data_IF_343425056909
#
_entry.id   IF_343425056909
#
_cell.length_a   1.000
_cell.length_b   1.000
_cell.length_c   1.000
_cell.angle_alpha   90.00
_cell.angle_beta   90.00
_cell.angle_gamma   90.00
#
_symmetry.space_group_name_H-M   'P 1'
#
loop_
_entity.id
_entity.type
_entity.pdbx_description
1 polymer ?
#
# COMPACT_ATOMS: atom_id res chain seq x y z
N UNK A 1 -18.34 -6.77 0.83
CA UNK A 1 -18.87 -7.21 2.11
C UNK A 1 -17.92 -7.94 3.10
N UNK A 2 -16.92 -7.42 4.25
CA UNK A 2 -15.85 -8.11 5.18
C UNK A 2 -16.26 -9.38 5.15
N UNK A 3 -14.93 -10.29 4.38
CA UNK A 3 -15.49 -11.75 4.84
C UNK A 3 -15.31 -12.68 5.91
N UNK A 4 -16.25 -12.98 6.67
CA UNK A 4 -15.85 -13.68 8.09
C UNK A 4 -14.79 -15.24 7.88
N UNK A 5 -14.07 -15.17 8.40
CA UNK A 5 -12.85 -16.00 8.10
C UNK A 5 -13.58 -17.34 9.06
N UNK A 6 -13.06 -18.48 8.49
CA UNK A 6 -13.68 -20.24 8.60
C UNK A 6 -13.16 -19.96 10.38
N UNK A 7 -13.69 -21.29 11.85
CA UNK A 7 -12.76 -21.55 12.44
C UNK A 7 -11.81 -22.22 12.55
N UNK A 8 -11.81 -22.99 11.24
CA UNK A 8 -10.66 -23.98 10.43
C UNK A 8 -9.58 -23.10 9.85
N UNK A 9 -9.76 -21.89 9.07
CA UNK A 9 -9.12 -21.18 8.67
C UNK A 9 -8.14 -20.26 9.99
N UNK A 10 -9.03 -20.01 10.84
CA UNK A 10 -8.49 -18.59 11.97
C UNK A 10 -7.12 -19.79 12.71
N UNK A 11 -7.80 -21.40 13.26
CA UNK A 11 -6.86 -22.22 13.25
C UNK A 11 -5.32 -22.21 12.75
N UNK A 12 -5.55 -22.70 11.34
CA UNK A 12 -4.47 -22.65 10.23
C UNK A 12 -3.72 -20.76 10.51
N UNK A 13 -4.41 -20.11 10.68
CA UNK A 13 -3.76 -18.89 11.16
C UNK A 13 -3.06 -18.57 11.97
N UNK A 14 -3.47 -19.24 13.13
CA UNK A 14 -2.71 -19.01 14.70
C UNK A 14 -1.43 -20.05 14.52
N UNK A 15 -1.83 -21.30 14.04
CA UNK A 15 -0.62 -22.06 13.88
C UNK A 15 0.41 -21.75 12.97
N UNK A 16 0.39 -20.70 11.60
CA UNK A 16 1.23 -20.40 10.58
C UNK A 16 1.90 -18.93 10.81
N UNK A 17 0.94 -18.21 12.15
CA UNK A 17 1.13 -16.73 12.36
C UNK A 17 2.67 -16.52 12.16
N UNK A 18 3.80 -17.23 12.65
CA UNK A 18 5.49 -16.75 12.58
C UNK A 18 5.62 -16.84 11.19
N UNK A 19 5.30 -17.82 10.00
CA UNK A 19 5.75 -17.64 9.05
C UNK A 19 5.14 -16.21 8.38
N UNK A 20 3.96 -15.68 8.96
CA UNK A 20 3.91 -14.39 8.06
C UNK A 20 4.37 -13.31 8.52
N UNK A 21 5.26 -13.04 9.47
CA UNK A 21 6.02 -12.32 10.63
C UNK A 21 7.00 -12.10 9.02
N UNK A 22 6.70 -10.65 8.78
CA UNK A 22 7.74 -9.82 7.84
C UNK A 22 9.43 -9.97 8.56
N UNK A 23 10.36 -10.58 7.37
CA UNK A 23 11.36 -10.78 7.78
C UNK A 23 12.60 -8.94 8.08
N UNK A 24 11.73 -8.02 7.02
CA UNK A 24 12.23 -6.47 7.27
C UNK A 24 11.92 -6.38 8.62
N UNK A 25 13.05 -5.50 8.74
CA UNK A 25 12.79 -4.50 9.87
C UNK A 25 12.11 -3.41 9.61
N UNK A 26 11.28 -2.87 9.32
CA UNK A 26 10.22 -1.30 9.12
C UNK A 26 10.75 -0.49 9.85
N UNK A 27 11.00 -0.91 11.56
CA UNK A 27 10.93 0.34 11.97
C UNK A 27 12.55 1.10 11.60
N UNK A 28 13.54 0.17 10.93
CA UNK A 28 14.90 0.56 10.28
C UNK A 28 14.83 1.06 9.23
N UNK A 29 14.00 0.44 8.32
CA UNK A 29 13.68 1.45 7.38
C UNK A 29 13.14 3.08 7.44
N UNK A 30 12.10 2.98 7.76
CA UNK A 30 11.75 4.47 8.22
C UNK A 30 12.42 4.94 9.56
N UNK A 31 13.52 4.70 9.76
CA UNK A 31 14.38 5.48 10.81
C UNK A 31 15.47 5.91 10.07
N UNK A 32 15.88 4.91 9.02
CA UNK A 32 17.63 4.98 8.75
C UNK A 32 17.69 6.36 7.42
N UNK A 33 18.94 6.94 7.43
CA UNK A 33 19.14 8.12 6.23
C UNK A 33 19.54 7.01 4.84
N UNK A 34 19.69 5.88 5.81
CA UNK A 34 21.11 5.02 3.84
C UNK A 34 20.36 3.95 4.41
N UNK A 35 20.49 2.71 3.63
CA UNK A 35 20.50 1.21 3.56
C UNK A 35 21.46 0.70 2.64
N UNK A 36 22.32 -0.28 2.37
CA UNK A 36 23.09 -1.02 1.43
C UNK A 36 23.84 -0.08 0.54
N UNK A 37 24.47 1.11 1.00
CA UNK A 37 25.36 2.52 0.38
C UNK A 37 23.94 2.90 0.04
N UNK A 38 22.44 3.03 0.08
CA UNK A 38 21.88 3.74 -0.73
C UNK A 38 20.57 5.02 0.34
N UNK A 39 20.69 5.95 -0.39
CA UNK A 39 20.30 7.25 1.16
C UNK A 39 18.66 7.05 0.47
N UNK A 40 17.95 6.97 1.80
CA UNK A 40 16.63 6.83 1.64
C UNK A 40 16.04 8.75 2.71
N UNK A 41 14.38 8.73 1.84
CA UNK A 41 14.42 10.18 1.85
C UNK A 41 12.72 9.34 2.53
N UNK A 42 11.83 10.49 2.96
CA UNK A 42 10.48 10.51 3.58
C UNK A 42 9.86 11.48 2.75
N UNK A 43 8.81 10.62 2.20
CA UNK A 43 7.62 11.35 1.59
C UNK A 43 6.68 11.52 1.77
N UNK A 44 6.17 12.74 2.38
CA UNK A 44 4.67 12.83 3.53
C UNK A 44 3.80 13.23 2.24
N UNK A 45 2.88 12.42 1.71
CA UNK A 45 1.76 12.42 0.71
C UNK A 45 0.42 12.46 1.71
N UNK A 46 0.88 13.05 3.00
CA UNK A 46 -0.65 13.58 2.88
C UNK A 46 -1.24 12.88 4.16
N UNK A 47 -2.62 12.72 4.15
CA UNK A 47 -3.71 11.68 5.01
C UNK A 47 -4.15 10.67 4.31
N UNK A 48 -4.63 9.37 4.67
CA UNK A 48 -6.09 8.61 4.05
C UNK A 48 -6.73 8.65 4.93
N UNK A 49 -8.20 8.58 4.72
CA UNK A 49 -9.30 8.03 5.93
C UNK A 49 -9.63 7.30 5.93
N UNK A 50 -10.33 6.79 7.00
CA UNK A 50 -10.81 5.30 7.17
C UNK A 50 -12.07 4.98 7.95
N UNK A 51 -12.82 5.78 7.39
CA UNK A 51 -14.27 5.74 8.06
C UNK A 51 -14.81 4.37 8.75
N UNK A 52 -14.59 3.49 8.06
CA UNK A 52 -15.01 2.26 9.02
C UNK A 52 -13.94 1.30 9.26
N UNK A 53 -12.48 1.57 9.06
CA UNK A 53 -11.64 1.09 9.53
C UNK A 53 -11.08 -0.20 8.81
N UNK A 54 -12.50 -0.58 7.37
CA UNK A 54 -11.95 -1.92 6.98
C UNK A 54 -11.22 -1.25 5.75
N UNK A 55 -9.89 -1.74 5.67
CA UNK A 55 -8.70 -1.24 4.64
C UNK A 55 -8.51 -2.35 3.61
N UNK A 56 -8.54 -1.74 2.38
CA UNK A 56 -7.97 -1.88 1.07
C UNK A 56 -6.81 -2.19 0.69
N UNK A 57 -5.76 -2.76 0.43
CA UNK A 57 -4.65 -2.33 -0.68
C UNK A 57 -4.78 -3.09 -1.96
N UNK A 58 -4.80 -2.55 -3.41
CA UNK A 58 -5.16 -2.95 -4.33
C UNK A 58 -4.55 -1.82 -5.46
N UNK A 59 -4.01 -2.19 -6.47
CA UNK A 59 -4.13 -1.66 -8.27
C UNK A 59 -5.78 -0.98 -7.99
N UNK A 60 -5.12 0.88 -8.04
CA UNK A 60 -6.53 1.35 -8.28
C UNK A 60 -7.22 1.09 -9.61
N UNK A 61 -6.51 1.41 -11.03
CA UNK A 61 -7.20 0.67 -11.98
C UNK A 61 -7.45 -0.63 -12.41
N UNK A 62 -6.99 -1.54 -12.03
CA UNK A 62 -7.01 -2.71 -12.24
C UNK A 62 -7.71 -3.57 -11.54
N UNK A 63 -7.40 -3.96 -10.28
CA UNK A 63 -7.93 -4.60 -9.29
C UNK A 63 -8.65 -4.20 -8.18
N UNK A 64 -8.80 -2.80 -8.41
CA UNK A 64 -9.52 -1.71 -7.07
C UNK A 64 -10.77 -1.88 -7.73
N UNK A 65 -11.75 -3.21 -7.30
CA UNK A 65 -13.08 -3.21 -8.14
C UNK A 65 -14.07 -3.58 -6.64
N UNK A 66 -15.66 -3.04 -7.11
CA UNK A 66 -16.59 -3.40 -6.02
C UNK A 66 -16.82 -4.20 -5.32
N UNK A 67 -16.77 -5.60 -5.53
CA UNK A 67 -16.52 -6.63 -5.29
C UNK A 67 -15.05 -7.18 -4.08
N UNK A 68 -14.51 -6.19 -4.21
CA UNK A 68 -13.02 -6.59 -3.56
C UNK A 68 -13.46 -6.60 -2.11
N UNK A 69 -12.91 -7.24 -1.16
CA UNK A 69 -13.00 -7.47 0.10
C UNK A 69 -11.86 -6.46 1.10
N UNK A 70 -12.53 -6.35 2.19
CA UNK A 70 -10.56 -5.65 3.37
C UNK A 70 -10.33 -6.79 3.93
N UNK A 71 -9.03 -6.59 4.49
CA UNK A 71 -8.31 -7.51 5.03
C UNK A 71 -9.19 -7.59 6.47
N UNK A 72 -9.05 -9.08 7.15
CA UNK A 72 -9.69 -9.58 8.12
C UNK A 72 -9.61 -8.83 9.48
N UNK A 73 -8.22 -8.24 9.60
CA UNK A 73 -8.27 -7.46 10.72
C UNK A 73 -8.95 -5.74 10.28
N UNK A 74 -9.79 -5.06 10.83
CA UNK A 74 -9.91 -4.07 11.21
C UNK A 74 -8.90 -3.05 12.13
N UNK A 75 -8.76 -1.60 11.46
CA UNK A 75 -8.13 -0.32 12.26
C UNK A 75 -9.35 0.50 12.78
N UNK A 76 -8.88 1.10 13.53
CA UNK A 76 -9.39 2.17 14.38
C UNK A 76 -9.78 3.18 13.23
N UNK A 77 -11.55 3.59 12.99
CA UNK A 77 -11.65 4.64 11.98
C UNK A 77 -11.27 6.20 12.27
N UNK A 78 -10.88 6.75 11.86
CA UNK A 78 -10.08 7.58 11.73
C UNK A 78 -9.20 8.33 10.24
N UNK A 79 -8.19 9.55 10.58
CA UNK A 79 -7.41 9.89 9.34
C UNK A 79 -5.96 9.88 10.28
N UNK A 80 -5.25 9.49 9.24
CA UNK A 80 -3.60 8.82 9.52
C UNK A 80 -2.67 9.55 8.39
N UNK A 81 -1.73 9.43 8.97
CA UNK A 81 -0.42 9.93 7.75
C UNK A 81 0.02 8.89 7.27
N UNK A 82 -0.08 9.13 5.96
CA UNK A 82 0.84 8.44 5.12
C UNK A 82 2.51 8.91 4.34
N UNK A 83 3.08 8.10 4.68
CA UNK A 83 4.48 8.22 4.14
C UNK A 83 5.35 7.28 3.28
N UNK A 84 5.71 7.98 2.01
CA UNK A 84 6.45 7.21 1.15
C UNK A 84 7.92 7.20 1.42
N UNK A 85 8.63 5.89 1.80
CA UNK A 85 9.93 5.67 1.65
C UNK A 85 10.36 5.39 0.34
N UNK A 86 11.45 6.51 -0.10
CA UNK A 86 12.01 6.64 -1.19
C UNK A 86 13.64 6.11 -0.84
N UNK A 87 14.11 5.55 -2.35
CA UNK A 87 15.57 5.22 -2.02
C UNK A 87 15.77 5.89 -3.41
N UNK A 88 17.10 6.46 -3.37
CA UNK A 88 17.96 7.21 -4.46
C UNK A 88 18.91 5.79 -4.90
N UNK A 89 18.40 4.96 -5.97
CA UNK A 89 18.90 4.08 -6.68
C UNK A 89 20.38 3.58 -7.28
N UNK A 90 20.36 5.38 -7.84
CA UNK A 90 21.49 5.46 -8.77
C UNK A 90 21.05 7.13 -9.15
N UNK A 91 22.23 7.77 -9.17
CA UNK A 91 22.27 9.39 -8.64
C UNK A 91 21.22 10.05 -9.63
N UNK A 92 20.13 10.92 -8.58
CA UNK A 92 18.94 11.55 -9.12
C UNK A 92 18.12 10.49 -9.80
N UNK A 93 17.99 8.95 -9.64
CA UNK A 93 17.02 7.99 -10.10
C UNK A 93 16.44 7.43 -8.57
N UNK A 94 15.07 7.63 -8.33
CA UNK A 94 14.20 7.31 -7.50
C UNK A 94 13.72 5.89 -7.47
N UNK A 95 13.43 5.12 -6.19
CA UNK A 95 12.21 4.20 -6.15
C UNK A 95 11.13 4.27 -5.01
N UNK A 96 10.68 3.96 -5.02
CA UNK A 96 9.49 3.66 -4.00
C UNK A 96 9.63 2.28 -3.34
N UNK A 97 10.45 2.64 -1.84
CA UNK A 97 10.42 1.02 -1.57
C UNK A 97 9.31 0.71 -0.57
N UNK A 98 8.59 1.58 -0.13
CA UNK A 98 7.50 1.09 0.63
C UNK A 98 6.89 2.26 0.92
N UNK A 99 5.27 2.39 1.58
CA UNK A 99 4.60 3.20 2.40
C UNK A 99 4.20 2.85 3.42
N UNK A 100 4.00 3.70 4.39
CA UNK A 100 3.60 3.30 5.90
C UNK A 100 2.54 4.40 6.14
N UNK A 101 1.41 3.63 6.54
CA UNK A 101 0.26 4.64 7.27
C UNK A 101 0.31 4.66 9.02
N UNK A 102 0.67 5.30 9.67
CA UNK A 102 0.93 5.39 11.00
C UNK A 102 -0.88 5.54 11.97
N UNK A 103 -0.94 4.12 12.07
CA UNK A 103 -2.44 3.94 12.77
C UNK A 103 -2.41 5.16 14.57
N UNK A 104 -0.96 4.77 15.11
CA UNK A 104 -0.90 5.25 15.89
C UNK A 104 0.29 5.92 16.61
N UNK A 105 1.17 6.46 17.72
CA UNK A 105 2.04 6.99 17.82
C UNK A 105 2.91 5.65 18.96
N UNK A 106 2.47 4.74 18.71
CA UNK A 106 3.37 3.33 19.49
C UNK A 106 4.14 2.55 18.31
N UNK A 107 4.94 2.45 18.72
CA UNK A 107 6.20 1.36 18.11
C UNK A 107 5.56 0.13 17.93
N UNK A 108 5.91 -0.17 16.52
CA UNK A 108 5.58 -1.59 16.05
C UNK A 108 6.44 -2.87 16.51
N UNK A 109 6.37 -3.58 17.09
CA UNK A 109 7.36 -4.78 17.92
C UNK A 109 7.41 -6.13 16.77
N UNK A 110 6.27 -5.97 15.92
CA UNK A 110 6.40 -7.15 14.88
C UNK A 110 5.35 -6.45 13.94
N UNK A 111 5.77 -7.40 12.23
CA UNK A 111 5.02 -6.72 11.33
C UNK A 111 4.50 -8.22 10.57
N UNK A 112 3.03 -8.38 10.53
CA UNK A 112 2.33 -9.74 10.42
C UNK A 112 1.39 -9.36 8.71
N UNK A 113 1.71 -10.27 7.90
CA UNK A 113 0.82 -9.82 6.58
C UNK A 113 -0.78 -9.83 7.14
N UNK A 114 -1.20 -8.83 6.25
CA UNK A 114 -2.58 -8.71 6.38
C UNK A 114 -3.01 -9.06 5.28
N UNK A 115 -4.11 -9.85 5.52
CA UNK A 115 -4.66 -11.29 4.98
C UNK A 115 -6.12 -10.56 5.01
N UNK A 116 -6.89 -11.43 4.12
CA UNK A 116 -8.49 -11.46 3.70
C UNK A 116 -9.57 -12.29 4.30
N UNK A 117 -8.82 -13.44 4.92
CA UNK A 117 -9.32 -14.68 5.84
C UNK A 117 -9.75 -15.53 5.17
N UNK A 118 -9.37 -15.83 3.85
CA UNK A 118 -9.29 -17.19 3.12
C UNK A 118 -8.70 -18.10 2.35
N UNK A 119 -7.11 -17.12 2.72
CA UNK A 119 -6.21 -17.73 1.54
C UNK A 119 -5.58 -19.08 1.65
N UNK A 120 -5.52 -19.86 1.44
CA UNK A 120 -4.85 -21.30 1.07
C UNK A 120 -3.57 -20.90 1.76
N UNK A 121 -3.36 -21.21 3.30
CA UNK A 121 -2.19 -21.55 3.75
C UNK A 121 -1.51 -23.23 3.38
N UNK A 122 -2.20 -23.40 2.73
CA UNK A 122 -1.46 -25.09 2.76
C UNK A 122 -0.31 -25.00 1.57
N UNK A 123 0.83 -25.80 2.53
CA UNK A 123 2.50 -25.76 2.01
C UNK A 123 2.91 -24.59 1.92
N UNK A 124 2.24 -23.14 2.86
CA UNK A 124 2.95 -21.62 3.05
C UNK A 124 4.27 -22.45 4.04
N UNK A 125 5.56 -22.17 3.38
CA UNK A 125 6.92 -22.29 3.39
C UNK A 125 7.46 -20.61 3.99
N UNK A 126 8.95 -21.02 4.58
CA UNK A 126 9.84 -19.63 4.97
C UNK A 126 9.74 -19.09 3.89
N UNK A 127 9.40 -17.60 3.73
CA UNK A 127 9.94 -16.44 3.02
C UNK A 127 8.52 -16.57 1.63
N UNK A 128 8.06 -17.78 1.91
CA UNK A 128 6.72 -17.32 1.09
C UNK A 128 5.84 -16.01 2.17
N UNK A 129 5.02 -15.25 0.76
CA UNK A 129 3.82 -14.25 0.93
C UNK A 129 2.92 -14.23 0.57
N UNK A 130 1.86 -13.62 1.08
CA UNK A 130 0.89 -13.07 0.17
C UNK A 130 0.27 -12.08 0.17
N UNK A 131 -0.16 -11.54 -0.98
CA UNK A 131 -0.11 -10.51 -1.76
C UNK A 131 -0.80 -9.45 -2.48
N UNK A 132 -0.85 -8.28 -2.91
CA UNK A 132 -1.72 -8.10 -3.72
C UNK A 132 -1.18 -7.81 -5.08
N UNK A 133 -1.86 -8.13 -6.55
CA UNK A 133 -1.62 -7.94 -7.34
C UNK A 133 -1.49 -6.22 -7.97
N UNK A 134 -0.55 -6.16 -8.60
CA UNK A 134 0.00 -4.99 -9.66
C UNK A 134 -0.38 -4.85 -10.92
N UNK A 135 -0.39 -4.68 -11.56
CA UNK A 135 -0.53 -4.76 -13.70
C UNK A 135 -0.45 -2.87 -14.19
N UNK A 136 -0.63 -1.98 -13.57
CA UNK A 136 -0.76 -0.54 -14.04
C UNK A 136 0.28 0.11 -13.13
N UNK A 137 1.20 -0.73 -12.50
CA UNK A 137 2.25 -0.16 -11.75
C UNK A 137 2.22 0.77 -10.34
N UNK A 138 0.63 1.13 -10.05
CA UNK A 138 0.11 1.82 -9.31
C UNK A 138 -0.31 0.65 -7.80
N UNK A 139 -0.14 1.56 -6.72
CA UNK A 139 -0.98 0.32 -5.42
C UNK A 139 -1.74 2.07 -4.76
N UNK A 140 -2.75 1.66 -4.26
CA UNK A 140 -3.12 2.58 -3.17
C UNK A 140 -3.95 1.80 -2.10
N UNK A 141 -3.87 2.48 -1.25
CA UNK A 141 -4.61 2.03 0.64
C UNK A 141 -5.57 2.61 0.65
N UNK A 142 -6.81 1.91 0.78
CA UNK A 142 -8.53 2.72 1.10
C UNK A 142 -9.17 1.88 2.06
N UNK A 143 -10.42 2.54 2.43
CA UNK A 143 -11.26 2.44 3.47
C UNK A 143 -12.14 1.80 2.39
N UNK A 144 -13.04 1.07 2.43
CA UNK A 144 -14.41 0.04 1.68
C UNK A 144 -14.76 0.99 1.50
N UNK A 145 -15.11 2.30 2.15
CA UNK A 145 -16.36 3.24 1.36
C UNK A 145 -15.80 4.12 0.88
N UNK A 146 -14.36 4.54 0.61
CA UNK A 146 -13.69 5.09 0.05
C UNK A 146 -13.59 4.67 -1.44
N UNK A 147 -13.28 3.17 -1.48
CA UNK A 147 -13.15 1.98 -2.71
C UNK A 147 -15.20 2.24 -3.13
N UNK A 148 -15.82 1.98 -2.60
CA UNK A 148 -17.02 2.27 -3.01
C UNK A 148 -17.89 3.30 -3.62
N UNK A 149 -17.26 4.49 -3.17
CA UNK A 149 -17.35 5.61 -3.87
C UNK A 149 -16.37 6.15 -4.92
N UNK A 150 -15.30 5.68 -5.18
CA UNK A 150 -14.10 5.49 -6.34
C UNK A 150 -14.98 4.58 -7.25
N UNK A 151 -15.46 3.62 -7.18
CA UNK A 151 -16.22 2.96 -7.87
C UNK A 151 -16.80 3.29 -8.86
N UNK A 152 -18.04 3.93 -8.02
CA UNK A 152 -19.34 5.07 -8.63
C UNK A 152 -18.46 6.19 -9.59
N UNK A 153 -17.83 6.76 -8.69
CA UNK A 153 -17.09 7.77 -9.63
C UNK A 153 -16.58 6.78 -11.07
N UNK A 154 -15.98 6.09 -11.17
CA UNK A 154 -15.20 5.53 -12.10
C UNK A 154 -16.24 5.08 -12.90
N UNK A 155 -17.32 4.01 -12.69
CA UNK A 155 -17.83 3.98 -13.39
C UNK A 155 -19.19 5.20 -14.17
N UNK A 156 -19.34 5.72 -13.02
CA UNK A 156 -20.16 7.48 -14.23
C UNK A 156 -18.97 7.77 -15.00
N UNK A 157 -17.79 7.90 -15.17
CA UNK A 157 -17.25 8.48 -16.11
C UNK A 157 -16.87 7.89 -17.05
N UNK A 158 -16.86 6.26 -16.73
CA UNK A 158 -16.83 5.87 -18.27
C UNK A 158 -17.89 5.94 -18.84
N UNK A 159 -19.26 5.81 -18.36
CA UNK A 159 -20.51 5.97 -18.58
C UNK A 159 -20.63 7.53 -19.64
N UNK A 160 -20.18 8.31 -19.12
CA UNK A 160 -19.62 9.53 -19.90
C UNK A 160 -18.89 9.94 -20.66
N UNK A 161 -17.86 9.07 -21.12
CA UNK A 161 -16.79 9.13 -21.83
C UNK A 161 -16.59 7.62 -22.50
N UNK A 162 -17.69 7.41 -23.41
CA UNK A 162 -17.48 6.16 -23.90
C UNK A 162 -16.41 5.38 -24.82
N UNK A 163 -15.38 4.82 -24.51
CA UNK A 163 -14.33 4.39 -25.17
C UNK A 163 -13.55 5.05 -24.53
N UNK A 164 -13.34 5.96 -23.64
CA UNK A 164 -12.33 6.70 -23.47
C UNK A 164 -11.43 6.41 -22.02
N UNK A 165 -10.17 6.26 -21.72
CA UNK A 165 -9.35 5.86 -20.54
C UNK A 165 -9.11 6.51 -19.67
N UNK A 166 -10.02 6.27 -18.52
CA UNK A 166 -9.24 7.13 -17.17
C UNK A 166 -7.99 7.35 -16.86
N UNK A 167 -7.46 6.94 -16.97
CA UNK A 167 -5.80 7.20 -16.89
C UNK A 167 -5.14 8.39 -17.77
N UNK A 168 -5.04 7.74 -19.10
CA UNK A 168 -4.74 8.51 -20.08
C UNK A 168 -5.80 9.92 -20.21
N UNK A 169 -6.96 10.04 -20.42
CA UNK A 169 -8.17 11.17 -20.24
C UNK A 169 -8.27 11.55 -18.95
N UNK A 170 -7.81 11.27 -18.16
CA UNK A 170 -8.24 12.14 -17.01
C UNK A 170 -6.98 12.05 -15.63
N UNK A 171 -6.63 10.72 -15.35
CA UNK A 171 -5.69 11.16 -14.17
C UNK A 171 -4.16 11.62 -14.27
N UNK A 172 -3.64 10.91 -16.16
CA UNK A 172 -2.62 11.64 -15.99
C UNK A 172 -1.87 12.94 -16.05
N UNK A 173 -3.21 13.75 -16.43
CA UNK A 173 -3.13 15.26 -15.95
C UNK A 173 -3.12 15.64 -14.50
N UNK A 174 -3.51 14.78 -13.81
CA UNK A 174 -3.58 15.23 -12.10
C UNK A 174 -2.11 14.39 -11.92
N UNK A 175 -1.32 13.68 -11.93
CA UNK A 175 -0.15 13.38 -11.86
C UNK A 175 0.83 14.39 -12.32
N UNK A 176 0.61 14.94 -13.51
CA UNK A 176 1.33 15.49 -14.34
C UNK A 176 1.36 16.54 -13.29
N UNK A 177 -0.11 17.20 -12.71
CA UNK A 177 0.25 18.34 -11.66
C UNK A 177 0.52 18.20 -10.29
N UNK A 178 0.99 16.76 -10.04
CA UNK A 178 1.47 16.45 -8.57
C UNK A 178 2.91 16.96 -9.00
N UNK A 179 3.70 16.38 -9.93
CA UNK A 179 5.01 16.49 -10.07
C UNK A 179 5.46 17.74 -9.99
N UNK A 180 4.25 18.57 -10.63
CA UNK A 180 4.81 20.03 -11.06
C UNK A 180 4.89 21.09 -9.88
N UNK A 181 4.03 20.29 -8.95
CA UNK A 181 3.86 21.13 -7.71
C UNK A 181 4.51 20.66 -6.21
N UNK A 182 4.90 19.23 -6.79
CA UNK A 182 5.82 18.34 -5.63
C UNK A 182 7.41 17.87 -6.23
N UNK A 183 8.12 18.01 -7.03
CA UNK A 183 9.12 17.58 -7.80
C UNK A 183 9.83 16.61 -7.00
N UNK A 184 9.81 16.60 -5.96
CA UNK A 184 11.38 16.19 -5.23
C UNK A 184 10.43 14.56 -5.58
N UNK A 185 11.66 13.58 -5.91
CA UNK A 185 11.57 12.12 -5.96
C UNK A 185 10.46 11.79 -6.71
N UNK A 186 9.75 12.61 -8.02
CA UNK A 186 9.00 12.32 -9.13
C UNK A 186 9.33 12.24 -10.07
N UNK A 187 9.69 11.24 -11.26
CA UNK A 187 9.49 11.42 -12.76
C UNK A 187 8.55 12.90 -13.01
N UNK A 188 8.80 13.15 -14.47
CA UNK A 188 7.80 14.11 -15.00
C UNK A 188 6.51 14.09 -15.61
N UNK A 189 6.17 12.68 -15.75
CA UNK A 189 4.64 12.56 -15.37
C UNK A 189 4.38 12.27 -14.40
N UNK A 190 4.64 12.26 -12.90
CA UNK A 190 3.88 11.50 -11.75
C UNK A 190 4.10 10.64 -11.68
N UNK A 191 4.29 10.27 -10.11
CA UNK A 191 4.63 9.05 -9.65
C UNK A 191 3.49 9.20 -8.35
N UNK A 192 2.88 9.73 -7.92
CA UNK A 192 1.84 9.32 -7.00
C UNK A 192 0.69 10.97 -7.12
N UNK A 193 -0.22 10.67 -6.43
CA UNK A 193 -1.06 11.76 -6.18
C UNK A 193 -1.87 11.20 -5.03
N UNK A 194 -2.96 12.10 -4.44
CA UNK A 194 -4.29 11.80 -3.54
C UNK A 194 -5.21 12.75 -4.10
N UNK A 195 -5.73 11.49 -4.69
CA UNK A 195 -6.74 12.00 -5.66
C UNK A 195 -7.64 12.36 -4.70
N UNK A 196 -8.77 13.43 -4.88
CA UNK A 196 -9.96 13.85 -4.46
C UNK A 196 -11.43 13.51 -5.25
N UNK A 197 -11.75 12.44 -5.04
CA UNK A 197 -12.86 11.88 -5.16
C UNK A 197 -13.97 13.07 -5.71
N UNK A 198 -14.80 13.56 -6.54
CA UNK A 198 -15.47 14.39 -7.05
C UNK A 198 -16.93 14.22 -6.13
N UNK A 199 -17.27 15.41 -5.58
CA UNK A 199 -18.81 15.34 -4.94
C UNK A 199 -18.58 14.26 -3.24
N UNK A 200 -17.68 13.94 -2.93
CA UNK A 200 -16.99 13.47 -1.87
C UNK A 200 -15.75 14.33 -1.23
N UNK A 201 -15.58 14.19 0.76
CA UNK A 201 -14.54 14.62 1.12
C UNK A 201 -13.56 13.52 1.03
N UNK A 202 -13.80 12.09 0.55
CA UNK A 202 -12.56 11.14 0.24
C UNK A 202 -11.39 11.27 -0.87
N UNK A 203 -10.61 10.62 0.21
CA UNK A 203 -9.14 11.05 -1.63
C UNK A 203 -8.74 9.27 -1.25
N UNK A 204 -8.00 9.11 -2.62
CA UNK A 204 -7.60 7.73 -2.83
C UNK A 204 -6.19 8.26 -3.43
N UNK A 205 -5.09 7.77 -2.52
CA UNK A 205 -3.49 8.18 -3.05
C UNK A 205 -3.52 6.85 -3.79
N UNK A 206 -2.79 7.48 -5.03
CA UNK A 206 -2.58 6.80 -6.16
C UNK A 206 -1.01 6.66 -6.13
N UNK A 207 -0.37 5.40 -5.97
CA UNK A 207 1.63 6.05 -5.79
C UNK A 207 1.86 4.54 -6.64
N UNK A 208 2.93 5.22 -7.01
CA UNK A 208 3.82 3.92 -8.07
C UNK A 208 4.57 3.47 -6.50
N UNK A 209 4.31 1.66 -7.61
CA UNK A 209 4.81 0.66 -6.85
C UNK A 209 6.17 0.42 -7.02
N UNK A 210 7.06 0.20 -6.32
CA UNK A 210 8.35 0.24 -6.54
C UNK A 210 8.73 -0.01 -7.92
N UNK A 211 9.17 -1.18 -8.20
CA UNK A 211 9.38 -1.40 -10.46
C UNK A 211 8.48 -1.34 -10.96
N UNK A 212 7.32 -1.70 -10.36
CA UNK A 212 5.76 -1.65 -11.48
C UNK A 212 5.03 -2.86 -10.90
N UNK A 213 4.68 -3.18 -11.97
CA UNK A 213 3.67 -4.71 -11.98
C UNK A 213 4.52 -5.79 -11.35
N UNK A 214 3.41 -6.61 -10.41
CA UNK A 214 3.83 -7.59 -9.86
C UNK A 214 2.79 -7.97 -8.53
N UNK A 215 3.54 -8.83 -7.11
CA UNK A 215 2.30 -9.31 -6.48
C UNK A 215 3.43 -8.60 -5.01
N UNK A 216 2.84 -7.96 -4.29
CA UNK A 216 3.45 -6.97 -3.00
C UNK A 216 2.80 -7.20 -1.63
N UNK A 217 3.55 -7.55 -0.91
CA UNK A 217 2.81 -7.76 0.53
C UNK A 217 2.36 -6.85 1.53
N UNK A 218 1.37 -6.94 2.16
CA UNK A 218 0.74 -5.64 3.08
C UNK A 218 0.93 -6.19 4.25
N UNK A 219 1.63 -5.05 5.64
CA UNK A 219 1.32 -5.91 6.77
C UNK A 219 0.95 -4.73 7.81
N UNK A 220 0.43 -5.68 8.59
CA UNK A 220 -0.21 -5.04 9.87
C UNK A 220 1.25 -4.73 11.05
N UNK A 221 1.62 -3.52 11.49
CA UNK A 221 2.39 -3.42 12.37
C UNK A 221 1.63 -3.98 13.82
N UNK A 222 1.82 -4.45 14.66
CA UNK A 222 1.83 -4.49 16.06
C UNK A 222 2.25 -4.21 17.05
N UNK A 223 1.50 -3.55 18.06
CA UNK A 223 2.56 -2.75 19.03
C UNK A 223 2.39 -3.47 20.76
N UNK A 224 3.28 -3.01 21.81
CA UNK A 224 3.29 -3.67 22.55
C UNK A 224 1.97 -4.59 23.51
N UNK A 225 1.14 -3.86 23.37
CA UNK A 225 -0.31 -4.06 23.16
C UNK A 225 -1.21 -5.50 21.96
N UNK A 226 -0.25 -5.81 21.27
CA UNK A 226 -1.28 -6.48 20.27
C UNK A 226 -2.27 -5.77 19.73
N UNK A 227 -2.00 -4.83 19.35
CA UNK A 227 -2.87 -3.37 18.13
C UNK A 227 -2.31 -3.20 17.48
N UNK A 228 -2.87 -3.26 16.43
CA UNK A 228 -2.69 -2.24 15.23
C UNK A 228 -2.04 -0.98 15.26
N UNK A 229 -0.75 -0.32 14.75
CA UNK A 229 -0.06 0.88 15.48
C UNK A 229 -0.05 1.19 14.19
N UNK A 230 0.26 0.17 12.58
CA UNK A 230 0.80 0.76 11.50
C UNK A 230 0.32 -0.29 10.56
N UNK A 231 0.62 0.20 8.99
CA UNK A 231 0.40 -0.90 8.00
C UNK A 231 1.26 -0.10 7.07
N UNK A 232 2.12 -0.98 6.47
CA UNK A 232 2.91 -1.21 5.49
C UNK A 232 2.68 -2.16 4.35
N UNK A 233 3.19 -0.90 2.92
CA UNK A 233 3.17 -2.24 1.82
C UNK A 233 4.36 -2.15 1.19
N UNK A 234 5.53 -3.09 1.54
CA UNK A 234 6.51 -3.33 0.86
C UNK A 234 6.66 -3.51 -0.92
N UNK A 235 7.45 -2.55 -1.57
CA UNK A 235 7.60 -3.21 -2.93
C UNK A 235 9.03 -3.48 -3.11
N UNK A 236 9.67 -3.08 -2.77
CA UNK A 236 11.35 -3.35 -2.45
C UNK A 236 11.69 -3.92 -0.59
N UNK A 237 12.36 -5.00 -1.35
CA UNK A 237 13.57 -5.19 -0.11
C UNK A 237 14.59 -4.87 -0.45
N UNK A 238 15.55 -4.30 0.78
CA UNK A 238 16.34 -3.03 0.12
C UNK A 238 17.45 -4.29 0.42
N UNK A 239 17.95 -5.17 1.28
CA UNK A 239 18.61 -5.81 1.69
C UNK A 239 18.45 -6.93 0.65
N UNK A 240 17.47 -7.62 0.26
CA UNK A 240 17.38 -8.81 -0.26
C UNK A 240 17.82 -8.13 -1.56
N UNK A 241 17.45 -7.14 -2.19
CA UNK A 241 17.85 -6.49 -3.66
C UNK A 241 19.29 -6.14 -3.52
N UNK A 242 19.94 -5.57 -2.70
CA UNK A 242 21.24 -4.78 -2.47
C UNK A 242 22.26 -4.95 -2.06
N UNK A 243 22.11 -6.16 -1.15
CA UNK A 243 23.09 -6.78 -0.22
C UNK A 243 24.26 -7.13 -1.01
N UNK A 244 24.05 -8.05 -1.76
CA UNK A 244 24.75 -8.73 -2.62
C UNK A 244 26.12 -8.08 -3.98
N UNK A 245 25.20 -6.54 -4.07
CA UNK A 245 25.94 -5.22 -5.27
C UNK A 245 27.33 -5.03 -3.87
N UNK A 246 27.32 -5.33 -2.88
CA UNK A 246 28.59 -5.02 -1.90
C UNK A 246 30.16 -5.30 -2.37
N UNK A 247 29.93 -6.58 -3.58
CA UNK A 247 31.43 -7.05 -3.82
C UNK A 247 32.15 -6.20 -5.20
#
# INVERSE_FOLDING_TARGET
MKTVPTPEWLTAYEQKKELLVAPTNFNHYFSASEICNRKLFHLNIGEVNFPTGNVIVRDPLVYLKSDEQPYFISVPAGKFPLTVLVMEVEEHHYRYVAFRVKISNQMAIKHIEALIGHENMDGLGEGEYFGFNVDAGLATIVDEKTKDAYCAFEQQWLEANPGGNIYDDYLAAEFKKSAENHPQYQRPGGDWINFAIPGTDLTIPMIQSGYGDGVYPVYFGYDENNKVCEIVVQFVDIELTFEDEEE
#
